data_IF_133933023568
#
_entry.id   IF_133933023568
#
_cell.length_a   1.000
_cell.length_b   1.000
_cell.length_c   1.000
_cell.angle_alpha   90.00
_cell.angle_beta   90.00
_cell.angle_gamma   90.00
#
_symmetry.space_group_name_H-M   'P 1'
#
loop_
_entity.id
_entity.type
_entity.pdbx_description
1 polymer ?
#
# COMPACT_ATOMS: atom_id res chain seq x y z
N UNK A 1 0.84 12.55 -2.83
CA UNK A 1 0.76 11.32 -3.80
C UNK A 1 1.80 10.16 -3.46
N UNK A 2 2.96 10.25 -3.89
CA UNK A 2 4.23 9.20 -4.04
C UNK A 2 3.74 8.09 -3.22
N UNK A 3 3.86 8.73 -1.72
CA UNK A 3 3.25 7.17 -0.46
C UNK A 3 1.89 6.89 -0.31
N UNK A 4 1.47 6.80 -1.28
CA UNK A 4 -0.16 6.42 -1.33
C UNK A 4 0.08 5.34 -2.68
N UNK A 5 1.14 5.06 -3.13
CA UNK A 5 1.91 4.25 -3.81
C UNK A 5 2.78 3.40 -3.61
N UNK A 6 3.15 3.95 -2.41
CA UNK A 6 4.32 2.59 -1.74
C UNK A 6 5.50 3.30 -2.07
N UNK A 7 5.85 4.44 -2.41
CA UNK A 7 7.13 5.16 -3.05
C UNK A 7 7.95 6.13 -1.41
N UNK A 8 8.92 5.76 -1.33
CA UNK A 8 9.61 6.21 -0.16
C UNK A 8 10.30 7.68 -0.86
N UNK A 9 9.54 8.58 -0.84
CA UNK A 9 9.98 10.01 -1.39
C UNK A 9 9.79 11.20 -0.52
N UNK A 10 10.86 11.74 -0.20
CA UNK A 10 10.95 13.15 0.74
C UNK A 10 10.94 14.12 0.44
N UNK A 11 10.11 15.32 0.68
CA UNK A 11 10.66 16.41 -0.10
C UNK A 11 11.84 17.63 0.08
N UNK A 12 12.39 17.90 -1.25
CA UNK A 12 13.59 18.38 -1.10
C UNK A 12 13.57 19.54 -2.19
N UNK A 13 13.30 20.91 -1.62
CA UNK A 13 13.04 21.92 -2.21
C UNK A 13 12.02 21.80 -2.75
N UNK A 14 12.03 22.42 -4.21
CA UNK A 14 10.91 21.98 -5.65
C UNK A 14 10.43 21.02 -6.02
N UNK A 15 11.63 19.38 -5.51
CA UNK A 15 11.21 18.61 -5.84
C UNK A 15 11.27 17.43 -4.62
N UNK A 16 11.38 16.04 -5.28
CA UNK A 16 11.19 14.89 -4.55
C UNK A 16 12.00 14.13 -4.49
N UNK A 17 13.16 13.76 -3.48
CA UNK A 17 14.82 13.01 -3.36
C UNK A 17 13.90 11.47 -3.05
N UNK A 18 14.27 10.41 -3.41
CA UNK A 18 13.86 9.00 -3.92
C UNK A 18 15.36 7.76 -3.09
N UNK A 19 16.17 8.95 -2.17
CA UNK A 19 17.12 8.06 -2.05
C UNK A 19 17.07 6.90 -1.01
N UNK A 20 16.02 7.12 -0.10
CA UNK A 20 15.79 6.10 0.91
C UNK A 20 14.95 5.31 0.09
N UNK A 21 14.76 5.00 -1.22
CA UNK A 21 14.32 3.53 -2.07
C UNK A 21 14.89 3.03 -2.55
N UNK A 22 14.24 1.44 -2.81
CA UNK A 22 15.45 0.45 -3.39
C UNK A 22 15.66 0.61 -4.95
N UNK A 23 16.91 0.61 -5.46
CA UNK A 23 17.36 -0.01 -7.01
C UNK A 23 16.00 -0.41 -7.90
N UNK A 24 15.43 -1.00 -7.56
CA UNK A 24 14.07 -1.86 -8.54
C UNK A 24 13.16 -0.93 -8.52
N UNK A 25 12.81 -0.43 -7.11
CA UNK A 25 11.68 0.71 -7.03
C UNK A 25 12.39 1.86 -7.93
N UNK A 26 12.96 3.07 -7.94
CA UNK A 26 14.30 3.91 -8.43
C UNK A 26 14.01 3.67 -10.39
N UNK A 27 14.07 2.35 -10.73
CA UNK A 27 14.07 2.19 -12.23
C UNK A 27 13.01 2.07 -12.39
N UNK A 28 12.10 1.09 -11.60
CA UNK A 28 10.52 1.02 -11.98
C UNK A 28 9.62 3.05 -11.80
N UNK A 29 10.36 3.67 -11.40
CA UNK A 29 9.91 5.04 -11.57
C UNK A 29 10.40 5.93 -12.31
N UNK A 30 11.94 5.70 -12.94
CA UNK A 30 12.42 5.98 -14.24
C UNK A 30 11.40 5.74 -15.23
N UNK A 31 11.01 4.46 -15.23
CA UNK A 31 10.04 3.92 -16.62
C UNK A 31 8.20 4.53 -16.64
N UNK A 32 8.01 5.02 -14.92
CA UNK A 32 6.81 5.39 -15.24
C UNK A 32 7.12 7.01 -15.52
N UNK A 33 8.18 8.01 -15.23
CA UNK A 33 8.51 9.07 -16.06
C UNK A 33 8.69 8.80 -17.52
N UNK A 34 9.59 7.86 -17.92
CA UNK A 34 9.01 7.87 -19.46
C UNK A 34 7.72 7.34 -20.35
N UNK A 35 7.30 6.74 -19.42
CA UNK A 35 5.53 6.56 -20.19
C UNK A 35 4.84 7.87 -19.62
N UNK A 36 5.38 9.05 -18.93
CA UNK A 36 4.58 10.42 -18.33
C UNK A 36 5.33 11.44 -19.61
N UNK A 37 6.23 11.17 -20.19
CA UNK A 37 7.54 11.69 -20.65
C UNK A 37 7.58 12.69 -20.24
N UNK A 38 8.40 12.17 -19.00
CA UNK A 38 9.29 13.29 -17.62
C UNK A 38 10.40 12.83 -17.69
N UNK A 39 11.19 12.19 -18.94
CA UNK A 39 12.29 11.55 -18.68
C UNK A 39 13.41 12.69 -17.58
N UNK A 40 13.42 13.94 -18.59
CA UNK A 40 14.02 15.26 -17.87
C UNK A 40 13.54 15.51 -16.78
N UNK A 41 12.39 15.21 -16.01
CA UNK A 41 12.30 15.43 -14.72
C UNK A 41 12.91 14.71 -13.82
N UNK A 42 13.81 13.48 -13.56
CA UNK A 42 14.22 12.46 -12.83
C UNK A 42 15.38 12.93 -13.01
N UNK A 43 16.25 12.89 -11.99
CA UNK A 43 17.88 13.08 -12.37
C UNK A 43 17.97 12.01 -11.69
N UNK A 44 18.61 10.96 -12.93
CA UNK A 44 19.09 9.42 -12.01
C UNK A 44 20.49 9.48 -11.10
N UNK A 45 21.20 10.73 -11.47
CA UNK A 45 22.12 10.85 -10.83
C UNK A 45 22.48 11.53 -9.07
N UNK A 46 21.44 12.01 -9.06
CA UNK A 46 20.80 12.50 -7.87
C UNK A 46 19.68 12.40 -7.03
N UNK A 47 19.11 11.47 -7.88
CA UNK A 47 17.56 10.80 -7.46
C UNK A 47 16.60 11.69 -7.29
N UNK A 48 16.39 12.51 -7.70
CA UNK A 48 15.54 13.88 -6.99
C UNK A 48 14.84 14.16 -8.92
N UNK A 49 13.63 13.78 -8.22
CA UNK A 49 12.19 14.02 -9.19
C UNK A 49 12.02 15.81 -9.18
N UNK A 50 11.64 16.47 -10.15
CA UNK A 50 11.43 17.57 -9.93
C UNK A 50 9.74 18.06 -10.84
N UNK A 51 8.63 17.80 -10.48
CA UNK A 51 7.19 17.51 -11.26
C UNK A 51 7.23 19.06 -11.84
N UNK A 52 6.96 18.38 -13.27
CA UNK A 52 6.77 19.85 -14.48
C UNK A 52 5.85 20.95 -13.90
N UNK A 53 6.18 22.07 -14.35
CA UNK A 53 5.28 23.12 -14.20
C UNK A 53 4.13 23.17 -13.89
N UNK A 54 3.04 22.37 -15.22
CA UNK A 54 1.62 22.31 -15.29
C UNK A 54 1.03 21.19 -14.17
N UNK A 55 1.95 20.59 -13.13
CA UNK A 55 1.41 19.81 -12.01
C UNK A 55 1.34 18.56 -12.96
N UNK A 56 0.80 17.41 -11.56
CA UNK A 56 0.93 16.01 -11.56
C UNK A 56 -0.42 15.85 -11.19
N UNK A 57 -0.85 15.40 -12.33
CA UNK A 57 -2.37 14.72 -12.24
C UNK A 57 -2.44 13.03 -11.76
N UNK A 58 -2.83 12.76 -10.80
CA UNK A 58 -2.85 11.46 -9.92
C UNK A 58 -3.22 9.94 -11.21
N UNK A 59 -4.58 10.55 -11.36
CA UNK A 59 -4.93 9.70 -12.34
C UNK A 59 -4.06 9.39 -13.50
N UNK A 60 -3.59 10.30 -13.53
CA UNK A 60 -2.38 10.15 -14.89
C UNK A 60 -1.33 9.55 -14.45
N UNK A 61 -1.08 9.41 -13.33
CA UNK A 61 0.36 8.84 -12.77
C UNK A 61 0.28 7.36 -12.33
N UNK A 62 -0.94 6.74 -12.05
CA UNK A 62 -1.46 5.78 -11.73
C UNK A 62 -1.39 4.96 -12.73
N UNK A 63 -2.20 5.54 -14.55
CA UNK A 63 -2.12 4.67 -15.54
C UNK A 63 -0.79 4.45 -15.69
N UNK A 64 0.06 5.35 -15.73
CA UNK A 64 1.35 5.29 -16.13
C UNK A 64 1.92 4.15 -15.27
N UNK A 65 1.84 3.83 -14.26
CA UNK A 65 2.57 2.97 -12.83
C UNK A 65 1.67 1.96 -13.28
N UNK A 66 0.90 1.48 -13.86
CA UNK A 66 0.09 0.36 -14.21
C UNK A 66 1.09 0.10 -15.41
N UNK A 67 0.60 0.83 -16.30
CA UNK A 67 1.66 0.63 -17.50
C UNK A 67 3.14 0.45 -17.64
N UNK A 68 3.48 0.73 -16.56
CA UNK A 68 4.94 0.29 -16.30
C UNK A 68 5.60 -0.81 -15.95
N UNK A 69 4.48 -1.68 -14.82
CA UNK A 69 5.06 -2.84 -14.68
C UNK A 69 5.45 -3.90 -14.82
N UNK A 70 5.71 -5.22 -15.02
CA UNK A 70 6.75 -6.21 -15.31
C UNK A 70 5.68 -7.62 -14.86
N UNK A 71 4.53 -7.15 -14.58
CA UNK A 71 3.80 -8.49 -14.19
C UNK A 71 3.63 -8.94 -12.91
N UNK A 72 2.76 -9.93 -12.66
CA UNK A 72 2.58 -10.41 -11.10
C UNK A 72 3.83 -10.73 -10.45
N UNK A 73 4.49 -10.85 -9.55
CA UNK A 73 5.29 -11.71 -8.82
C UNK A 73 5.37 -11.53 -7.29
N UNK A 74 5.78 -12.57 -6.65
CA UNK A 74 5.60 -12.60 -5.04
C UNK A 74 6.71 -12.01 -4.55
N UNK A 75 6.32 -10.73 -3.28
CA UNK A 75 7.42 -10.00 -2.86
C UNK A 75 7.81 -10.33 -1.31
N UNK A 76 8.69 -10.45 -1.16
CA UNK A 76 9.69 -11.00 -0.17
C UNK A 76 9.79 -11.18 1.04
N UNK A 77 8.30 -10.10 1.64
CA UNK A 77 8.30 -9.71 2.79
C UNK A 77 9.17 -8.53 3.66
N UNK A 78 10.12 -8.61 2.71
CA UNK A 78 11.28 -7.43 3.31
C UNK A 78 10.85 -6.10 2.78
N UNK A 79 10.81 -4.68 4.00
CA UNK A 79 10.26 -3.35 3.30
C UNK A 79 10.87 -2.93 2.44
N UNK A 80 12.59 -3.20 2.84
CA UNK A 80 13.50 -2.50 1.61
C UNK A 80 13.35 -2.98 0.27
N UNK A 81 12.78 -4.50 0.20
CA UNK A 81 13.13 -5.12 -0.80
C UNK A 81 11.79 -5.89 -1.54
N UNK A 82 10.60 -4.43 -1.05
CA UNK A 82 9.01 -4.44 -1.84
C UNK A 82 9.36 -4.09 -3.13
N UNK A 83 9.48 -4.75 -4.53
CA UNK A 83 9.21 -4.07 -6.01
C UNK A 83 8.17 -3.84 -6.18
N UNK A 84 7.62 -2.34 -5.93
CA UNK A 84 6.35 -1.71 -6.35
C UNK A 84 5.98 -2.44 -7.82
N UNK A 85 6.71 -2.23 -8.57
CA UNK A 85 6.43 -3.10 -10.24
C UNK A 85 5.91 -4.09 -10.14
N UNK A 86 5.61 -5.41 -9.28
CA UNK A 86 5.01 -6.29 -8.86
C UNK A 86 3.43 -5.75 -8.27
N UNK A 87 3.11 -5.32 -7.42
CA UNK A 87 1.89 -4.54 -6.67
C UNK A 87 0.71 -4.08 -7.57
N UNK A 88 -0.12 -4.16 -7.23
CA UNK A 88 -1.33 -3.50 -7.96
C UNK A 88 -1.52 -2.10 -7.62
N UNK A 89 -1.32 -0.93 -8.36
CA UNK A 89 -0.85 0.38 -7.93
C UNK A 89 -1.75 0.70 -6.69
N UNK A 90 -3.28 0.56 -6.45
CA UNK A 90 -3.79 0.85 -5.32
C UNK A 90 -3.82 0.51 -3.93
N UNK A 91 -3.05 -1.04 -4.33
CA UNK A 91 -2.62 -1.81 -3.19
C UNK A 91 -1.07 -1.30 -2.76
N UNK A 92 -0.71 -1.32 -3.71
CA UNK A 92 1.26 -1.18 -3.39
C UNK A 92 1.47 -0.18 -2.01
N UNK A 93 0.81 0.78 -1.85
CA UNK A 93 0.92 1.53 -0.48
C UNK A 93 0.48 0.74 0.63
N UNK A 94 -0.36 0.12 0.55
CA UNK A 94 -0.83 -0.46 1.79
C UNK A 94 0.02 -1.52 2.26
N UNK A 95 0.70 -2.51 1.27
CA UNK A 95 1.62 -3.54 1.37
C UNK A 95 2.91 -3.47 1.46
N UNK A 96 3.29 -2.01 0.93
CA UNK A 96 4.74 -1.19 1.71
C UNK A 96 4.42 -0.97 3.45
N UNK A 97 3.42 -0.56 3.65
CA UNK A 97 3.40 0.78 4.80
C UNK A 97 2.97 -0.62 5.84
N UNK A 98 2.33 -1.64 5.49
CA UNK A 98 2.11 -2.89 6.72
C UNK A 98 3.37 -3.78 7.16
N UNK A 99 4.05 -3.70 5.71
CA UNK A 99 5.85 -4.30 5.79
C UNK A 99 6.54 -3.38 6.59
N UNK A 100 6.65 -2.33 6.31
CA UNK A 100 7.65 -1.12 6.96
C UNK A 100 6.91 -1.40 8.88
N UNK A 101 5.54 -1.67 8.77
CA UNK A 101 5.12 -1.54 10.44
C UNK A 101 5.58 -3.00 11.23
N UNK A 102 6.31 -3.98 9.81
CA UNK A 102 6.68 -5.17 10.32
C UNK A 102 5.44 -6.31 10.29
N UNK A 103 4.65 -5.85 9.16
CA UNK A 103 3.70 -7.10 9.19
C UNK A 103 3.60 -7.74 7.66
N UNK A 104 4.06 -8.95 7.20
CA UNK A 104 4.24 -9.72 6.40
C UNK A 104 3.23 -10.30 5.86
N UNK A 105 2.90 -8.77 4.35
CA UNK A 105 1.96 -9.65 3.25
C UNK A 105 2.78 -10.68 2.84
N UNK A 106 1.93 -11.87 2.25
CA UNK A 106 2.41 -12.74 1.13
C UNK A 106 1.61 -12.22 -0.63
N UNK A 107 0.67 -12.19 -0.22
CA UNK A 107 -0.06 -11.95 -1.66
C UNK A 107 -0.95 -10.47 -1.63
N UNK A 108 -1.59 -9.85 -2.77
CA UNK A 108 -2.11 -8.75 -2.19
C UNK A 108 -2.69 -8.59 -3.93
N UNK A 109 -4.03 -7.85 -3.57
CA UNK A 109 -4.98 -7.90 -5.25
C UNK A 109 -5.60 -6.42 -4.89
N UNK A 110 -5.82 -5.98 -5.34
CA UNK A 110 -6.87 -4.56 -5.31
C UNK A 110 -8.55 -4.81 -5.80
N UNK A 111 -8.64 -5.79 -6.63
CA UNK A 111 -9.73 -6.56 -7.03
C UNK A 111 -9.89 -5.73 -8.10
N UNK A 112 -9.38 -5.50 -8.86
CA UNK A 112 -9.52 -4.78 -10.37
C UNK A 112 -10.86 -4.14 -10.78
N UNK A 113 -11.43 -3.24 -9.69
CA UNK A 113 -13.05 -2.84 -9.60
C UNK A 113 -13.62 -4.44 -9.84
N UNK A 114 -13.83 -5.33 -9.89
CA UNK A 114 -14.66 -6.38 -9.94
C UNK A 114 -14.77 -6.87 -8.46
N UNK A 115 -14.07 -7.11 -7.62
CA UNK A 115 -14.46 -7.19 -6.28
C UNK A 115 -13.69 -6.72 -5.36
N UNK A 116 -13.92 -6.94 -3.97
CA UNK A 116 -13.29 -6.58 -2.70
C UNK A 116 -11.66 -6.38 -2.93
N UNK A 117 -10.96 -5.68 -2.54
CA UNK A 117 -8.90 -5.51 -2.42
C UNK A 117 -9.16 -6.40 -1.07
N UNK A 118 -8.35 -7.78 -1.94
CA UNK A 118 -7.39 -8.50 -0.63
C UNK A 118 -6.13 -8.14 0.05
N UNK A 119 -5.67 -8.96 0.72
CA UNK A 119 -4.25 -9.23 1.38
C UNK A 119 -4.51 -10.46 2.14
N UNK A 120 -3.27 -11.27 1.94
CA UNK A 120 -3.05 -12.70 2.76
C UNK A 120 -1.42 -12.30 3.11
N UNK A 121 -1.58 -12.70 4.76
CA UNK A 121 -0.13 -13.08 4.75
C UNK A 121 0.71 -14.25 4.19
N UNK A 122 2.30 -14.57 4.22
CA UNK A 122 2.61 -16.21 4.11
C UNK A 122 2.21 -17.17 5.34
N UNK A 123 2.51 -17.91 5.07
CA UNK A 123 1.62 -19.26 5.79
C UNK A 123 2.26 -19.21 7.11
N UNK A 124 3.72 -18.93 6.81
CA UNK A 124 4.19 -19.24 8.07
C UNK A 124 4.54 -17.87 9.19
N UNK A 125 3.33 -17.29 8.77
CA UNK A 125 3.09 -15.61 9.25
C UNK A 125 1.52 -15.83 9.55
N UNK A 126 1.08 -16.76 9.65
CA UNK A 126 -0.68 -16.62 9.89
C UNK A 126 -0.22 -16.15 11.47
N UNK A 127 0.18 -15.95 12.31
CA UNK A 127 0.14 -15.04 13.82
C UNK A 127 -0.16 -14.25 13.12
N UNK A 128 0.17 -13.26 12.35
CA UNK A 128 0.06 -12.18 12.11
C UNK A 128 -1.14 -11.60 11.34
N UNK A 129 -1.66 -12.22 11.31
CA UNK A 129 -3.10 -12.05 10.80
C UNK A 129 -3.96 -10.84 12.08
N UNK A 130 -4.86 -11.42 13.22
CA UNK A 130 -5.05 -10.98 14.14
C UNK A 130 -4.42 -9.14 14.42
N UNK A 131 -3.35 -9.36 14.04
CA UNK A 131 -1.82 -8.22 14.16
C UNK A 131 -2.78 -6.80 12.81
N UNK A 132 -2.52 -7.60 11.97
CA UNK A 132 -3.15 -7.12 10.30
C UNK A 132 -4.68 -6.78 10.74
N UNK A 133 -5.40 -7.29 11.30
CA UNK A 133 -7.05 -6.91 11.24
C UNK A 133 -6.68 -5.72 12.63
N UNK A 134 -6.27 -5.69 13.66
CA UNK A 134 -6.27 -4.56 14.29
C UNK A 134 -5.37 -3.46 14.01
N UNK A 135 -4.29 -3.42 12.92
CA UNK A 135 -3.61 -2.54 12.59
C UNK A 135 -5.03 -1.66 11.60
N UNK A 136 -5.40 -2.62 10.68
CA UNK A 136 -6.33 -1.52 9.94
C UNK A 136 -7.20 -1.50 10.31
N UNK A 137 -8.00 -1.83 11.12
CA UNK A 137 -8.88 -1.11 11.97
C UNK A 137 -8.81 0.27 12.59
N UNK A 138 -7.61 0.18 13.30
CA UNK A 138 -7.04 1.29 13.90
C UNK A 138 -7.05 2.53 13.14
N UNK A 139 -6.06 1.97 12.22
CA UNK A 139 -5.86 3.40 10.91
C UNK A 139 -7.25 4.17 10.24
N UNK A 140 -8.59 2.44 10.19
CA UNK A 140 -9.50 2.71 9.53
C UNK A 140 -10.28 4.07 10.38
N UNK A 141 -10.64 3.79 11.55
CA UNK A 141 -11.40 4.53 12.76
C UNK A 141 -12.84 3.90 12.79
N UNK A 142 -12.79 3.01 11.84
CA UNK A 142 -14.10 2.09 12.17
C UNK A 142 -15.00 2.58 10.43
N UNK A 143 -13.84 3.78 10.10
CA UNK A 143 -14.48 3.79 8.26
C UNK A 143 -14.50 2.32 7.61
N UNK A 144 -13.74 1.75 7.51
CA UNK A 144 -13.53 0.33 6.68
C UNK A 144 -13.58 -0.99 7.44
N UNK A 145 -14.29 -1.78 7.09
CA UNK A 145 -14.64 -3.44 7.63
C UNK A 145 -13.27 -4.13 6.67
N UNK A 146 -12.77 -5.36 7.62
CA UNK A 146 -12.09 -6.28 6.94
C UNK A 146 -13.05 -7.34 7.08
N UNK A 147 -12.73 -8.35 6.66
CA UNK A 147 -13.39 -9.45 6.81
C UNK A 147 -12.63 -10.44 5.96
N UNK A 148 -12.21 -11.35 7.48
CA UNK A 148 -10.93 -12.07 7.50
C UNK A 148 -11.98 -13.02 7.35
N UNK A 149 -11.60 -14.35 6.16
CA UNK A 149 -12.28 -15.79 6.19
C UNK A 149 -10.47 -16.80 6.44
N UNK A 150 -11.23 -17.41 7.37
CA UNK A 150 -10.34 -18.59 7.81
C UNK A 150 -10.58 -19.78 6.45
N UNK A 151 -9.47 -19.91 6.10
CA UNK A 151 -9.48 -21.37 4.50
C UNK A 151 -8.25 -21.82 4.95
N UNK A 152 -8.24 -22.84 4.86
CA UNK A 152 -6.98 -23.88 4.96
C UNK A 152 -5.55 -23.63 4.68
N UNK A 153 -5.37 -22.21 3.64
CA UNK A 153 -4.49 -21.77 2.85
C UNK A 153 -3.68 -20.76 3.46
N UNK A 154 -3.81 -20.27 3.99
CA UNK A 154 -3.33 -19.07 4.99
C UNK A 154 -4.09 -17.92 5.26
N UNK A 155 -5.24 -17.93 4.95
CA UNK A 155 -6.08 -16.60 5.69
C UNK A 155 -6.45 -15.73 4.92
N UNK A 156 -7.35 -14.67 3.95
CA UNK A 156 -7.51 -14.30 3.32
C UNK A 156 -8.38 -12.82 3.81
N UNK A 157 -7.43 -11.51 3.91
CA UNK A 157 -8.51 -10.67 4.89
C UNK A 157 -9.26 -9.93 3.57
N UNK A 158 -10.50 -9.48 3.27
CA UNK A 158 -10.49 -8.49 2.63
C UNK A 158 -10.74 -7.04 2.70
N UNK A 159 -10.60 -6.35 2.38
CA UNK A 159 -11.06 -5.18 2.75
C UNK A 159 -12.13 -4.21 2.07
N UNK A 160 -13.15 -3.39 2.96
CA UNK A 160 -14.31 -3.53 2.51
C UNK A 160 -14.92 -1.91 2.79
N UNK A 161 -15.54 -0.77 2.28
CA UNK A 161 -15.56 0.09 2.83
C UNK A 161 -16.87 0.03 3.83
N UNK A 162 -17.33 0.67 5.04
CA UNK A 162 -17.92 0.23 6.15
C UNK A 162 -19.33 0.43 5.45
N UNK A 163 -20.52 0.44 5.80
CA UNK A 163 -21.81 1.01 5.57
C UNK A 163 -22.22 2.54 5.52
N UNK A 164 -21.51 2.74 6.61
CA UNK A 164 -21.27 4.71 6.66
C UNK A 164 -20.95 5.06 6.00
N UNK A 165 -19.37 4.60 5.20
CA UNK A 165 -18.82 5.38 4.53
C UNK A 165 -19.34 5.41 2.75
N UNK A 166 -20.07 3.61 2.86
CA UNK A 166 -20.72 3.83 1.81
C UNK A 166 -21.96 4.84 1.60
N UNK A 167 -22.45 5.15 2.69
CA UNK A 167 -24.13 6.32 2.20
C UNK A 167 -23.07 7.36 2.11
N UNK A 168 -22.17 7.98 2.92
CA UNK A 168 -21.24 9.18 3.02
C UNK A 168 -21.35 9.12 1.18
N UNK A 169 -20.61 8.48 1.01
CA UNK A 169 -20.33 8.06 -0.65
C UNK A 169 -21.43 8.12 -1.91
N UNK A 170 -22.84 7.40 -1.26
CA UNK A 170 -23.76 7.95 -1.59
C UNK A 170 -24.55 9.07 -2.19
N UNK A 171 -24.62 9.78 -0.77
CA UNK A 171 -24.64 11.24 -0.52
C UNK A 171 -24.02 12.49 -1.58
N UNK A 172 -22.54 11.98 -1.73
CA UNK A 172 -21.84 12.63 -3.30
C UNK A 172 -22.10 12.08 -4.67
N UNK A 173 -23.12 11.83 -5.04
CA UNK A 173 -23.71 11.31 -5.75
C UNK A 173 -22.49 10.60 -6.78
N UNK A 174 -21.70 9.48 -6.19
CA UNK A 174 -20.70 8.93 -6.75
C UNK A 174 -21.19 7.40 -6.79
N UNK A 175 -21.81 7.15 -6.30
CA UNK A 175 -22.27 5.62 -6.72
C UNK A 175 -23.05 5.12 -7.68
N UNK A 176 -22.70 4.92 -8.94
CA UNK A 176 -23.13 4.37 -10.30
C UNK A 176 -22.65 2.85 -10.10
N UNK A 177 -23.37 2.13 -9.82
CA UNK A 177 -23.71 0.81 -10.15
C UNK A 177 -22.78 -0.44 -10.16
N UNK A 178 -22.05 -1.48 -8.95
CA UNK A 178 -21.33 -2.64 -8.62
C UNK A 178 -20.02 -2.34 -8.95
N UNK A 179 -19.48 -1.45 -9.02
CA UNK A 179 -18.11 -1.08 -9.02
C UNK A 179 -17.47 -0.86 -7.95
N UNK A 180 -16.34 -1.72 -7.63
CA UNK A 180 -15.49 -1.46 -6.53
C UNK A 180 -14.74 -0.20 -6.62
N UNK A 181 -15.21 0.40 -6.34
CA UNK A 181 -13.99 2.04 -5.89
C UNK A 181 -13.04 1.75 -5.35
N UNK A 182 -11.57 2.02 -5.92
CA UNK A 182 -9.92 1.29 -5.21
C UNK A 182 -9.21 2.72 -4.87
N UNK A 183 -10.31 3.90 -4.93
CA UNK A 183 -9.38 5.24 -5.09
C UNK A 183 -9.33 5.39 -3.43
N UNK A 184 -10.12 4.68 -2.46
CA UNK A 184 -9.95 4.44 -1.21
C UNK A 184 -8.90 3.73 -0.37
N UNK A 185 -8.60 2.59 -1.06
CA UNK A 185 -7.13 1.90 -1.13
C UNK A 185 -6.03 3.13 -0.71
N UNK A 186 -5.89 4.23 -1.27
CA UNK A 186 -5.21 5.15 -1.91
C UNK A 186 -4.73 5.75 -0.06
N UNK A 187 -6.21 5.84 0.10
CA UNK A 187 -6.31 6.68 1.28
C UNK A 187 -6.41 6.30 2.56
N UNK A 188 -6.02 4.79 2.69
CA UNK A 188 -5.55 3.75 3.48
C UNK A 188 -4.07 3.41 3.81
N UNK A 189 -2.91 3.77 2.30
CA UNK A 189 -1.90 3.75 2.09
C UNK A 189 -1.54 5.11 3.03
N UNK A 190 -2.10 6.27 2.33
CA UNK A 190 -1.26 7.54 3.17
C UNK A 190 -2.17 7.46 4.81
N UNK A 191 -2.70 6.66 5.20
CA UNK A 191 -3.28 6.95 6.66
C UNK A 191 -2.17 6.09 7.23
N UNK A 192 -2.06 4.85 6.47
CA UNK A 192 -1.03 4.22 7.43
C UNK A 192 0.79 4.15 7.22
N UNK A 193 1.15 5.09 6.31
CA UNK A 193 2.17 6.36 6.29
C UNK A 193 2.47 7.05 7.07
N UNK A 194 1.63 7.94 7.25
CA UNK A 194 1.39 9.10 8.58
C UNK A 194 1.81 8.63 9.44
N UNK A 195 1.36 7.52 9.55
CA UNK A 195 1.64 6.40 11.39
C UNK A 195 2.59 5.78 11.29
N UNK A 196 3.19 5.27 10.26
CA UNK A 196 4.33 4.33 10.33
C UNK A 196 4.68 3.64 11.36
N UNK A 197 5.98 5.10 11.65
CA UNK A 197 6.27 4.33 13.61
C UNK A 197 5.49 4.17 14.42
N UNK A 198 4.48 4.85 14.49
CA UNK A 198 3.68 4.44 16.02
C UNK A 198 3.12 3.01 15.45
N UNK A 199 2.61 2.53 14.33
CA UNK A 199 2.03 1.01 13.82
C UNK A 199 3.91 0.31 14.10
N UNK A 200 4.66 0.55 13.75
CA UNK A 200 5.97 -0.15 14.12
C UNK A 200 6.34 -0.22 15.52
N UNK A 201 6.02 0.60 15.84
CA UNK A 201 6.02 0.22 17.19
C UNK A 201 5.15 -0.12 18.15
N UNK A 202 4.10 -0.32 18.13
CA UNK A 202 2.60 -1.09 18.51
C UNK A 202 3.10 -2.46 17.90
N UNK A 203 3.45 -3.09 16.64
CA UNK A 203 3.62 -4.07 16.06
C UNK A 203 4.52 -4.75 17.09
N UNK A 204 5.94 -4.50 17.54
CA UNK A 204 6.96 -4.54 18.04
C UNK A 204 6.38 -4.98 19.52
N UNK A 205 6.01 -4.30 20.35
CA UNK A 205 5.02 -4.48 21.58
C UNK A 205 4.14 -5.48 21.64
N UNK A 206 3.46 -5.60 20.45
CA UNK A 206 2.05 -7.14 20.51
C UNK A 206 3.21 -8.07 20.44
N UNK A 207 3.84 -8.25 19.79
CA UNK A 207 4.95 -9.53 19.19
C UNK A 207 5.61 -9.95 20.59
N UNK A 208 6.22 -8.75 21.15
CA UNK A 208 7.06 -9.45 22.68
C UNK A 208 5.84 -9.89 24.00
N UNK A 209 4.61 -9.42 23.50
CA UNK A 209 3.97 -9.78 24.56
C UNK A 209 3.25 -11.26 24.20
N UNK A 210 2.98 -11.65 23.12
CA UNK A 210 2.68 -12.86 22.47
C UNK A 210 4.17 -13.70 23.08
N UNK A 211 5.13 -13.43 22.47
CA UNK A 211 6.44 -14.24 22.86
C UNK A 211 6.42 -14.62 24.53
N UNK A 212 6.47 -13.26 25.01
CA UNK A 212 6.13 -13.46 26.92
C UNK A 212 5.24 -14.67 27.47
N UNK A 213 3.89 -14.76 26.53
CA UNK A 213 2.91 -15.39 27.09
C UNK A 213 3.18 -16.91 26.88
N UNK A 214 3.78 -17.27 25.71
CA UNK A 214 4.54 -18.95 25.22
C UNK A 214 5.56 -19.38 25.92
N UNK A 215 5.98 -18.53 26.86
CA UNK A 215 7.45 -19.05 27.49
C UNK A 215 6.65 -19.41 28.96
N UNK A 216 5.74 -18.84 29.35
CA UNK A 216 4.84 -19.22 30.77
C UNK A 216 4.13 -20.21 30.82
N UNK A 217 3.61 -20.87 29.47
CA UNK A 217 2.91 -22.31 29.12
C UNK A 217 4.25 -23.73 29.14
#
# INVERSE_FOLDING_TARGET
MFVRYGFMAEREGNGFGFRAENRANREFFGRICTVMEWSDCFDERTLVFRPPADGMEEERFREAMDKARHGRGDFPGEPDRIELSCLDAYIAGIVRWLTYAGIRTGQSCDGHGRRPASLATERANAADIPLLDAVLALVSAGRWRLTYSYDATGGELTVRPSTAEMRERADRGRLRERTYEREWLLDVAETLYARRDTLRDLVARMRGVAAAGEERQ
#
